data_IF_881973608134
#
_entry.id   IF_881973608134
#
_cell.length_a   1.000
_cell.length_b   1.000
_cell.length_c   1.000
_cell.angle_alpha   90.00
_cell.angle_beta   90.00
_cell.angle_gamma   90.00
#
_symmetry.space_group_name_H-M   'P 1'
#
loop_
_entity.id
_entity.type
_entity.pdbx_description
1 polymer ?
#
# COMPACT_ATOMS: atom_id res chain seq x y z
N UNK A 1 31.03 9.48 -3.33
CA UNK A 1 30.57 9.23 -4.78
C UNK A 1 29.94 7.82 -5.07
N UNK A 2 28.55 8.66 -5.04
CA UNK A 2 27.34 7.42 -5.50
C UNK A 2 27.91 6.69 -6.70
N UNK A 3 27.66 5.22 -6.66
CA UNK A 3 27.83 4.45 -7.75
C UNK A 3 26.79 4.94 -8.53
N UNK A 4 27.05 4.82 -10.16
CA UNK A 4 25.75 4.95 -10.98
C UNK A 4 24.88 4.49 -10.64
N UNK A 5 24.30 2.88 -10.41
CA UNK A 5 23.33 2.64 -10.18
C UNK A 5 22.44 2.75 -9.31
N UNK A 6 23.28 3.91 -8.24
CA UNK A 6 22.42 4.21 -6.82
C UNK A 6 21.77 5.34 -6.83
N UNK A 7 22.25 6.10 -8.44
CA UNK A 7 21.29 7.30 -9.00
C UNK A 7 20.24 7.00 -9.59
N UNK A 8 20.47 5.71 -10.49
CA UNK A 8 19.42 5.46 -11.05
C UNK A 8 18.42 4.84 -10.14
N UNK A 9 18.73 3.88 -9.27
CA UNK A 9 17.72 3.25 -8.28
C UNK A 9 16.75 4.34 -7.26
N UNK A 10 17.54 5.42 -7.11
CA UNK A 10 17.10 6.75 -6.28
C UNK A 10 16.08 7.12 -7.37
N UNK A 11 16.36 7.60 -8.26
CA UNK A 11 15.48 8.08 -9.67
C UNK A 11 13.92 7.13 -9.65
N UNK A 12 14.58 5.79 -9.59
CA UNK A 12 13.45 4.60 -9.66
C UNK A 12 12.45 4.93 -8.49
N UNK A 13 12.91 4.85 -7.50
CA UNK A 13 12.39 5.41 -5.84
C UNK A 13 11.38 6.35 -5.83
N UNK A 14 11.96 7.52 -6.61
CA UNK A 14 11.34 8.87 -6.85
C UNK A 14 9.91 8.75 -8.02
N UNK A 15 9.92 8.05 -8.87
CA UNK A 15 9.16 7.61 -9.79
C UNK A 15 7.90 6.69 -9.24
N UNK A 16 8.54 5.57 -8.68
CA UNK A 16 7.84 4.19 -8.01
C UNK A 16 6.78 5.44 -6.45
N UNK A 17 7.16 6.98 -6.27
CA UNK A 17 6.55 6.78 -5.26
C UNK A 17 5.65 8.12 -5.98
N UNK A 18 5.97 8.42 -6.88
CA UNK A 18 4.71 9.52 -7.76
C UNK A 18 3.71 8.90 -8.15
N UNK A 19 3.97 7.08 -8.74
CA UNK A 19 3.04 6.21 -9.39
C UNK A 19 2.40 5.48 -8.25
N UNK A 20 2.87 5.11 -6.85
CA UNK A 20 1.96 4.43 -5.76
C UNK A 20 1.16 5.79 -5.07
N UNK A 21 1.51 6.98 -4.82
CA UNK A 21 0.63 8.35 -4.35
C UNK A 21 -0.20 8.85 -5.42
N UNK A 22 -0.03 8.66 -6.35
CA UNK A 22 -1.19 9.21 -7.38
C UNK A 22 -1.93 8.35 -7.74
N UNK A 23 -1.76 7.00 -7.49
CA UNK A 23 -2.54 5.43 -7.62
C UNK A 23 -4.17 5.70 -6.42
N UNK A 24 -3.95 6.89 -5.40
CA UNK A 24 -5.17 6.46 -4.49
C UNK A 24 -6.08 7.73 -5.57
N UNK A 25 -5.39 8.82 -5.91
CA UNK A 25 -6.72 10.00 -7.24
C UNK A 25 -7.06 8.58 -7.65
N UNK A 26 -6.98 8.34 -8.69
CA UNK A 26 -7.02 7.14 -9.44
C UNK A 26 -8.40 6.10 -8.69
N UNK A 27 -7.65 5.74 -7.85
CA UNK A 27 -8.89 4.47 -6.89
C UNK A 27 -10.22 5.58 -6.34
N UNK A 28 -9.89 6.76 -6.28
CA UNK A 28 -10.89 7.25 -5.71
C UNK A 28 -11.62 8.17 -7.19
N UNK A 29 -11.07 8.24 -7.99
CA UNK A 29 -11.55 8.32 -9.55
C UNK A 29 -12.67 7.18 -9.56
N UNK A 30 -11.94 5.34 -9.19
CA UNK A 30 -12.49 4.68 -10.23
C UNK A 30 -14.11 4.10 -9.06
N UNK A 31 -13.95 4.72 -8.19
CA UNK A 31 -15.22 4.04 -6.91
C UNK A 31 -16.46 4.79 -7.45
N UNK A 32 -15.92 5.73 -7.83
CA UNK A 32 -17.44 6.82 -8.81
C UNK A 32 -17.87 6.30 -9.62
N UNK A 33 -17.14 5.15 -10.38
CA UNK A 33 -18.27 4.24 -11.48
C UNK A 33 -18.31 3.10 -11.60
N UNK A 34 -17.72 2.28 -10.58
CA UNK A 34 -18.08 1.04 -10.10
C UNK A 34 -17.81 0.98 -8.48
N UNK A 35 -18.83 -0.20 -8.03
CA UNK A 35 -19.04 -0.94 -6.57
C UNK A 35 -17.31 -0.86 -6.59
N UNK A 36 -16.90 -0.68 -5.08
CA UNK A 36 -15.75 -0.52 -4.81
C UNK A 36 -14.65 -2.20 -4.73
N UNK A 37 -15.40 -3.55 -4.36
CA UNK A 37 -15.12 -4.47 -4.58
C UNK A 37 -15.05 -4.97 -6.01
N UNK A 38 -15.91 -4.39 -7.26
CA UNK A 38 -15.87 -4.43 -8.82
C UNK A 38 -14.79 -4.35 -9.18
N UNK A 39 -14.24 -2.37 -8.59
CA UNK A 39 -12.95 -2.10 -9.66
C UNK A 39 -11.83 -3.28 -8.37
N UNK A 40 -12.18 -3.44 -7.29
CA UNK A 40 -10.57 -4.18 -6.78
C UNK A 40 -10.11 -5.25 -7.25
N UNK A 41 -11.04 -5.95 -7.76
CA UNK A 41 -11.46 -7.26 -8.03
C UNK A 41 -10.74 -7.46 -9.78
N UNK A 42 -11.46 -5.87 -10.66
CA UNK A 42 -10.79 -6.05 -12.05
C UNK A 42 -9.53 -5.36 -11.99
N UNK A 43 -8.98 -4.55 -11.40
CA UNK A 43 -7.66 -4.07 -11.80
C UNK A 43 -6.90 -5.21 -10.58
N UNK A 44 -7.34 -6.14 -9.50
CA UNK A 44 -6.39 -7.18 -9.11
C UNK A 44 -6.38 -8.24 -9.77
N UNK A 45 -7.14 -8.53 -10.79
CA UNK A 45 -7.08 -9.76 -11.50
C UNK A 45 -6.40 -9.32 -12.94
N UNK A 46 -6.67 -7.87 -13.52
CA UNK A 46 -5.72 -7.18 -14.43
C UNK A 46 -4.55 -7.44 -13.99
N UNK A 47 -3.80 -6.59 -12.91
CA UNK A 47 -3.17 -6.67 -12.46
C UNK A 47 -2.01 -8.35 -12.18
N UNK A 48 -2.54 -9.21 -11.69
CA UNK A 48 -2.35 -10.37 -11.55
C UNK A 48 -1.71 -11.12 -13.21
N UNK A 49 -2.68 -10.86 -13.95
CA UNK A 49 -2.38 -11.38 -15.63
C UNK A 49 -1.17 -10.24 -15.62
N UNK A 50 -0.93 -9.09 -15.74
CA UNK A 50 0.36 -8.62 -15.81
C UNK A 50 1.78 -8.83 -15.10
N UNK A 51 1.48 -9.50 -14.20
CA UNK A 51 2.74 -10.03 -13.63
C UNK A 51 2.92 -11.59 -13.63
N UNK A 52 1.96 -12.28 -14.08
CA UNK A 52 2.44 -13.40 -14.65
C UNK A 52 2.78 -13.09 -16.12
N UNK A 53 2.26 -12.34 -17.09
CA UNK A 53 3.07 -11.83 -18.33
C UNK A 53 4.63 -11.56 -18.48
N UNK A 54 4.69 -10.81 -17.12
CA UNK A 54 6.05 -10.35 -16.58
C UNK A 54 7.06 -11.52 -16.20
N UNK A 55 6.58 -12.42 -15.00
CA UNK A 55 7.31 -13.50 -15.34
C UNK A 55 7.87 -14.17 -16.46
N UNK A 56 6.43 -14.34 -17.54
CA UNK A 56 7.04 -14.76 -18.86
C UNK A 56 8.07 -14.71 -19.82
N UNK A 57 7.80 -12.91 -19.59
CA UNK A 57 8.73 -12.19 -20.76
C UNK A 57 10.03 -12.29 -19.77
N UNK A 58 10.31 -12.56 -18.07
CA UNK A 58 11.47 -12.38 -17.97
C UNK A 58 11.88 -13.54 -17.71
N UNK A 59 11.64 -14.56 -17.78
CA UNK A 59 11.55 -16.23 -18.10
C UNK A 59 12.11 -16.36 -16.77
N UNK A 60 11.38 -15.84 -15.49
CA UNK A 60 11.12 -16.34 -13.65
C UNK A 60 9.99 -17.64 -13.82
N UNK A 61 10.16 -18.24 -12.53
CA UNK A 61 9.52 -19.81 -12.35
C UNK A 61 8.34 -19.30 -11.92
N UNK A 62 7.24 -19.42 -12.98
CA UNK A 62 5.91 -19.63 -12.98
C UNK A 62 5.41 -20.17 -11.82
N UNK A 63 6.18 -21.48 -11.29
CA UNK A 63 5.48 -22.23 -10.61
C UNK A 63 5.31 -21.92 -9.18
N UNK A 64 3.94 -21.54 -8.15
CA UNK A 64 4.24 -20.97 -7.14
C UNK A 64 5.06 -22.03 -5.67
N UNK A 65 5.59 -21.53 -5.24
CA UNK A 65 6.59 -22.16 -3.76
C UNK A 65 5.17 -21.88 -2.77
N UNK A 66 5.35 -22.44 -1.77
CA UNK A 66 4.70 -22.54 -0.56
C UNK A 66 3.55 -21.65 -0.76
N UNK A 67 2.80 -22.56 -0.92
CA UNK A 67 1.20 -21.95 -1.46
C UNK A 67 0.36 -22.02 -0.26
N UNK A 68 0.43 -22.04 0.86
CA UNK A 68 -0.28 -21.55 1.69
C UNK A 68 -0.09 -20.63 2.42
N UNK A 69 1.23 -20.31 2.70
CA UNK A 69 2.06 -19.25 2.79
C UNK A 69 1.78 -17.89 1.75
N UNK A 70 1.94 -18.27 0.90
CA UNK A 70 1.19 -17.12 -0.65
C UNK A 70 0.41 -17.07 -0.33
N UNK A 71 -0.94 -17.57 -0.32
CA UNK A 71 -1.99 -17.52 -0.54
C UNK A 71 -2.56 -16.72 0.83
N UNK A 72 -1.85 -16.98 2.81
CA UNK A 72 -2.38 -16.07 3.10
C UNK A 72 -1.39 -14.90 3.17
N UNK A 73 -0.73 -14.43 2.35
CA UNK A 73 0.21 -12.91 2.35
C UNK A 73 -0.82 -12.37 1.11
N UNK A 74 -1.15 -13.44 0.16
CA UNK A 74 -2.24 -12.87 -0.74
C UNK A 74 -3.77 -12.38 -0.11
N UNK A 75 -4.47 -12.99 0.56
CA UNK A 75 -5.59 -12.87 1.57
C UNK A 75 -4.99 -11.69 2.15
N UNK A 76 -4.08 -11.46 2.84
CA UNK A 76 -3.70 -9.85 3.55
C UNK A 76 -3.33 -8.99 3.13
N UNK A 77 -2.11 -9.00 2.58
CA UNK A 77 -1.14 -8.08 1.12
C UNK A 77 -2.50 -7.00 0.12
N UNK A 78 -3.69 -8.43 -0.26
CA UNK A 78 -3.73 -7.96 -1.49
C UNK A 78 -5.60 -7.71 -1.56
N UNK A 79 -6.01 -8.85 -0.65
CA UNK A 79 -7.57 -9.04 -0.63
C UNK A 79 -8.02 -7.83 0.70
N UNK A 80 -7.38 -8.48 1.57
CA UNK A 80 -7.56 -7.08 2.64
C UNK A 80 -7.64 -5.86 2.68
N UNK A 81 -5.82 -5.42 1.82
CA UNK A 81 -5.43 -4.18 2.24
C UNK A 81 -6.40 -3.43 0.75
N UNK A 82 -6.38 -4.21 -0.24
CA UNK A 82 -7.54 -3.22 -1.25
C UNK A 82 -8.78 -3.12 -1.73
N UNK A 83 -9.21 -4.13 -0.77
CA UNK A 83 -10.85 -4.35 0.03
C UNK A 83 -11.11 -3.27 0.42
N UNK A 84 -9.95 -3.22 1.72
CA UNK A 84 -10.51 -2.32 2.69
C UNK A 84 -10.42 -0.97 1.95
N UNK A 85 -9.43 -0.69 1.47
CA UNK A 85 -9.04 0.68 0.89
C UNK A 85 -9.94 0.98 -0.38
N UNK A 86 -9.95 0.44 -1.47
CA UNK A 86 -11.21 0.76 -2.20
C UNK A 86 -12.44 1.02 -1.23
N UNK A 87 -13.17 0.20 -0.63
CA UNK A 87 -14.38 0.60 0.45
C UNK A 87 -14.33 2.29 0.94
N UNK A 88 -12.90 2.38 1.98
CA UNK A 88 -12.61 3.60 2.38
C UNK A 88 -12.74 4.76 1.47
N UNK A 89 -12.63 4.36 0.23
CA UNK A 89 -12.59 5.65 -0.63
C UNK A 89 -13.99 5.81 -1.20
N UNK A 90 -14.87 5.39 -0.94
CA UNK A 90 -16.25 5.44 -0.92
C UNK A 90 -16.78 6.67 -0.45
N UNK A 91 -16.90 6.85 0.72
CA UNK A 91 -16.79 8.01 1.53
C UNK A 91 -15.30 8.96 2.27
N UNK A 92 -14.24 8.30 1.68
CA UNK A 92 -13.06 9.09 2.08
C UNK A 92 -12.52 9.75 1.39
N UNK A 93 -11.64 11.03 1.54
CA UNK A 93 -10.77 11.34 0.61
C UNK A 93 -9.54 10.67 0.35
N UNK A 94 -9.17 10.62 -1.02
CA UNK A 94 -7.86 10.11 -1.37
C UNK A 94 -6.44 10.15 -0.49
N UNK A 95 -6.22 11.58 -0.27
CA UNK A 95 -5.30 12.05 0.57
C UNK A 95 -4.81 11.55 1.93
N UNK A 96 -6.65 11.35 2.55
CA UNK A 96 -6.89 11.16 4.03
C UNK A 96 -6.25 9.42 3.99
N UNK A 97 -6.95 8.64 3.29
CA UNK A 97 -7.30 7.39 3.30
C UNK A 97 -5.58 7.13 2.98
N UNK A 98 -5.22 7.52 1.97
CA UNK A 98 -3.41 7.69 1.76
C UNK A 98 -2.68 7.29 2.88
N UNK A 99 -2.54 8.82 3.91
CA UNK A 99 -1.87 8.71 5.15
C UNK A 99 -2.80 7.42 6.12
N UNK A 100 -3.67 7.02 6.33
CA UNK A 100 -4.00 6.51 7.21
C UNK A 100 -3.49 5.12 7.05
N UNK A 101 -3.74 4.48 5.98
CA UNK A 101 -3.00 3.01 4.99
C UNK A 101 -1.43 3.35 5.75
N UNK A 102 -0.86 4.60 5.47
CA UNK A 102 0.70 4.82 5.43
C UNK A 102 1.32 4.60 7.05
N UNK A 103 0.12 4.44 8.00
CA UNK A 103 0.61 4.19 9.49
C UNK A 103 1.11 2.69 9.46
N UNK A 104 0.97 1.72 8.35
CA UNK A 104 1.14 0.63 8.64
C UNK A 104 2.59 -0.02 8.36
N UNK A 105 3.90 1.02 8.81
CA UNK A 105 5.08 0.72 8.99
C UNK A 105 4.83 0.49 11.40
N UNK A 106 4.11 1.32 11.44
CA UNK A 106 3.57 1.13 12.79
C UNK A 106 3.28 -0.27 13.51
N UNK A 107 2.25 -0.93 12.56
CA UNK A 107 1.97 -1.89 12.47
C UNK A 107 2.58 -3.53 12.33
N UNK A 108 3.26 -3.14 11.34
CA UNK A 108 4.34 -4.14 11.05
C UNK A 108 5.61 -3.72 12.40
N UNK A 109 5.85 -2.81 12.98
CA UNK A 109 6.61 -2.92 14.55
C UNK A 109 5.79 -3.23 15.68
N UNK A 110 4.71 -3.24 15.85
CA UNK A 110 3.84 -3.95 16.72
C UNK A 110 3.96 -5.76 16.60
N UNK A 111 3.03 -5.96 14.84
CA UNK A 111 2.87 -7.18 15.07
C UNK A 111 4.53 -8.07 14.97
N UNK A 112 5.20 -7.46 14.50
CA UNK A 112 6.88 -8.32 14.77
C UNK A 112 7.35 -8.07 15.57
N UNK A 113 6.95 -7.22 16.59
CA UNK A 113 7.22 -7.82 18.27
C UNK A 113 6.72 -9.13 18.63
N UNK A 114 5.11 -9.07 18.12
CA UNK A 114 3.94 -10.02 19.17
C UNK A 114 4.70 -11.14 18.81
N UNK A 115 4.74 -11.83 17.01
CA UNK A 115 4.79 -12.87 16.37
C UNK A 115 5.91 -13.35 15.78
N UNK A 116 7.12 -12.50 15.70
CA UNK A 116 8.42 -12.57 14.83
C UNK A 116 9.49 -12.33 16.63
N UNK A 117 9.10 -11.97 17.57
CA UNK A 117 10.00 -11.87 18.93
C UNK A 117 10.85 -10.52 18.76
N UNK A 118 11.02 -9.67 17.63
CA UNK A 118 11.08 -8.53 17.64
C UNK A 118 11.35 -7.65 18.89
N UNK A 119 12.11 -6.79 18.86
CA UNK A 119 12.21 -5.60 19.90
C UNK A 119 12.01 -4.54 19.37
N UNK A 120 10.84 -4.30 20.05
CA UNK A 120 10.95 -2.81 19.64
C UNK A 120 11.83 -1.64 20.59
N UNK A 121 12.59 -0.78 20.35
CA UNK A 121 13.75 0.31 20.29
C UNK A 121 12.77 1.47 20.72
N UNK A 122 13.59 1.94 21.72
CA UNK A 122 13.59 3.19 22.26
C UNK A 122 12.72 3.82 21.77
N UNK A 123 13.67 4.84 20.48
CA UNK A 123 12.82 5.71 19.47
C UNK A 123 11.85 5.11 18.65
N UNK A 124 11.86 4.12 18.86
CA UNK A 124 10.63 3.35 18.09
C UNK A 124 8.90 3.71 18.54
N UNK A 125 9.54 3.67 19.68
CA UNK A 125 8.12 3.84 20.67
C UNK A 125 7.81 5.07 20.80
N UNK A 126 8.88 6.06 20.63
CA UNK A 126 8.67 7.71 20.53
C UNK A 126 7.80 7.59 19.11
N UNK A 127 8.33 7.17 17.97
CA UNK A 127 7.89 7.66 16.92
C UNK A 127 6.77 6.46 16.49
N UNK A 128 6.03 5.53 17.44
CA UNK A 128 4.93 5.16 18.22
C UNK A 128 3.54 5.98 18.44
N UNK A 129 4.03 6.36 19.67
CA UNK A 129 3.33 7.61 20.45
C UNK A 129 2.81 8.99 19.39
N UNK A 130 4.16 9.39 18.50
CA UNK A 130 3.82 10.50 17.66
C UNK A 130 2.16 10.32 16.37
N UNK A 131 2.95 9.29 16.24
CA UNK A 131 2.12 8.63 15.00
C UNK A 131 0.31 8.43 15.98
N UNK A 132 0.33 7.83 17.07
CA UNK A 132 -0.84 7.67 17.70
C UNK A 132 -1.88 9.01 17.98
N UNK A 133 -0.68 9.78 18.39
CA UNK A 133 -1.20 11.35 18.53
C UNK A 133 -1.85 11.82 17.17
N UNK A 134 -0.64 11.73 16.07
CA UNK A 134 -1.53 11.74 14.31
C UNK A 134 -2.84 11.49 14.37
N UNK A 135 -2.88 10.45 14.49
CA UNK A 135 -4.24 9.40 14.21
C UNK A 135 -5.61 10.07 14.46
N UNK A 136 -4.98 10.60 16.21
CA UNK A 136 -6.20 10.79 16.85
C UNK A 136 -6.46 12.38 16.38
N UNK A 137 -5.75 13.32 15.95
CA UNK A 137 -5.85 14.35 15.12
C UNK A 137 -6.61 14.06 13.65
N UNK A 138 -6.24 13.27 12.86
CA UNK A 138 -7.19 12.89 11.86
C UNK A 138 -8.51 12.05 12.27
N UNK A 139 -8.45 11.47 12.90
CA UNK A 139 -9.97 10.59 13.09
C UNK A 139 -10.63 11.80 13.88
N UNK A 140 -10.18 12.72 14.47
CA UNK A 140 -11.41 13.85 14.86
C UNK A 140 -12.91 13.13 15.53
N UNK A 141 -12.29 12.30 16.95
CA UNK A 141 -13.25 11.50 17.57
C UNK A 141 -14.71 12.39 17.89
N UNK A 142 -14.20 13.64 18.02
CA UNK A 142 -15.67 14.77 18.23
C UNK A 142 -16.48 14.83 17.03
N UNK A 143 -15.92 14.73 15.97
CA UNK A 143 -16.57 14.85 14.76
C UNK A 143 -17.23 13.65 14.51
N UNK A 144 -18.26 12.87 14.57
CA UNK A 144 -18.19 11.61 14.05
C UNK A 144 -19.56 11.97 12.85
N UNK A 145 -19.57 13.12 12.45
CA UNK A 145 -20.39 13.12 11.07
C UNK A 145 -20.10 11.90 10.14
N UNK A 146 -20.25 11.07 9.12
CA UNK A 146 -20.45 10.80 7.88
C UNK A 146 -19.09 9.77 7.88
N UNK A 147 -17.79 9.79 8.16
CA UNK A 147 -17.17 9.16 7.56
C UNK A 147 -16.11 8.49 8.57
N UNK A 148 -16.74 7.86 9.87
CA UNK A 148 -15.70 6.77 10.71
C UNK A 148 -15.10 5.43 10.33
N UNK A 149 -16.57 5.05 9.36
CA UNK A 149 -16.44 3.65 8.62
C UNK A 149 -15.29 4.05 7.48
N UNK A 150 -15.43 5.18 6.89
CA UNK A 150 -14.25 4.85 6.15
C UNK A 150 -12.77 5.26 6.57
N UNK A 151 -12.33 6.05 7.55
CA UNK A 151 -11.07 6.00 8.37
C UNK A 151 -10.70 4.34 8.61
N UNK A 152 -11.62 4.00 9.67
CA UNK A 152 -11.35 3.08 10.31
C UNK A 152 -11.05 1.70 9.16
N UNK A 153 -11.66 1.14 7.97
CA UNK A 153 -11.53 0.53 6.64
C UNK A 153 -9.66 1.16 6.21
N UNK A 154 -9.61 2.53 6.60
CA UNK A 154 -8.38 2.51 5.82
C UNK A 154 -6.95 2.40 6.89
N UNK A 155 -7.66 2.45 7.99
CA UNK A 155 -6.67 1.67 9.43
C UNK A 155 -6.17 -0.07 9.04
N UNK A 156 -7.57 -0.10 8.80
CA UNK A 156 -7.72 -2.17 8.64
C UNK A 156 -7.14 -2.36 7.52
N UNK A 157 -7.16 -1.66 5.96
CA UNK A 157 -6.33 -1.60 5.15
C UNK A 157 -4.64 -1.75 5.46
N UNK A 158 -4.42 -0.90 6.57
CA UNK A 158 -2.97 -1.01 6.57
C UNK A 158 -2.57 -2.21 7.16
N UNK A 159 -3.30 -2.30 8.55
CA UNK A 159 -2.74 -3.22 9.37
C UNK A 159 -2.95 -5.15 8.66
N UNK A 160 -4.01 -4.98 7.65
CA UNK A 160 -4.18 -5.79 7.01
C UNK A 160 -3.05 -6.63 5.96
N UNK A 161 -1.92 -5.21 4.99
CA UNK A 161 -1.02 -5.08 5.27
C UNK A 161 0.58 -5.45 5.50
N UNK A 162 0.36 -5.09 6.86
CA UNK A 162 1.58 -5.60 8.23
C UNK A 162 1.27 -6.67 8.34
N UNK A 163 -0.05 -6.93 8.46
CA UNK A 163 -0.08 -9.11 8.45
C UNK A 163 0.40 -9.73 7.50
N UNK A 164 0.37 -9.50 6.31
CA UNK A 164 0.66 -10.23 5.26
C UNK A 164 2.45 -10.06 5.36
N UNK A 165 2.97 -8.82 5.31
CA UNK A 165 4.78 -8.47 5.51
C UNK A 165 4.97 -9.50 6.94
N UNK A 166 4.51 -9.88 7.96
CA UNK A 166 4.89 -10.50 8.89
C UNK A 166 4.73 -11.70 8.34
N UNK A 167 4.04 -12.21 7.36
CA UNK A 167 3.64 -13.93 6.83
C UNK A 167 4.79 -13.99 6.19
N UNK A 168 4.95 -12.80 4.84
CA UNK A 168 5.81 -13.28 4.10
C UNK A 168 7.28 -12.83 4.52
N UNK A 169 7.73 -12.17 5.50
CA UNK A 169 9.15 -12.26 6.25
C UNK A 169 8.94 -13.35 6.66
N UNK A 170 8.15 -14.06 7.55
CA UNK A 170 8.44 -15.65 8.42
C UNK A 170 8.57 -16.75 7.35
N UNK A 171 8.09 -16.44 5.88
CA UNK A 171 7.82 -17.43 5.05
C UNK A 171 9.42 -17.07 4.29
N UNK A 172 10.02 -16.21 3.87
CA UNK A 172 11.23 -15.80 3.66
C UNK A 172 12.79 -16.50 4.15
N UNK A 173 12.27 -16.57 5.76
CA UNK A 173 13.10 -17.38 6.89
C UNK A 173 13.37 -18.86 6.67
N UNK A 174 12.44 -18.89 6.11
CA UNK A 174 12.49 -20.80 6.01
C UNK A 174 12.73 -21.12 4.43
N UNK A 175 12.20 -20.55 3.40
CA UNK A 175 12.17 -20.61 2.09
C UNK A 175 12.69 -19.67 1.54
N UNK A 176 13.19 -20.28 0.11
CA UNK A 176 14.37 -19.03 -0.81
C UNK A 176 12.96 -18.91 -1.91
N UNK A 177 12.38 -17.94 -1.96
CA UNK A 177 11.49 -17.23 -3.05
C UNK A 177 12.46 -16.60 -3.87
N UNK A 178 12.12 -16.58 -5.58
CA UNK A 178 11.79 -15.63 -6.10
C UNK A 178 10.84 -14.27 -5.90
N UNK A 179 10.90 -13.15 -5.48
CA UNK A 179 10.12 -12.12 -5.49
C UNK A 179 8.83 -11.83 -6.02
N UNK A 180 9.34 -11.93 -7.29
CA UNK A 180 8.21 -11.68 -8.79
C UNK A 180 7.61 -12.49 -8.76
N UNK A 181 7.93 -14.09 -8.60
CA UNK A 181 7.01 -15.15 -8.95
C UNK A 181 5.95 -15.14 -7.45
N UNK A 182 6.97 -14.95 -6.30
CA UNK A 182 5.98 -14.62 -5.03
C UNK A 182 5.06 -13.31 -5.05
N UNK A 183 5.17 -12.38 -5.73
CA UNK A 183 4.16 -11.14 -5.62
C UNK A 183 3.37 -11.77 -6.64
N UNK A 184 3.62 -12.10 -7.57
CA UNK A 184 2.28 -12.25 -9.14
C UNK A 184 1.37 -13.66 -8.31
N UNK A 185 2.16 -14.60 -7.28
CA UNK A 185 1.17 -15.69 -6.99
C UNK A 185 0.32 -15.06 -5.58
N UNK A 186 0.72 -13.97 -4.88
CA UNK A 186 0.07 -13.54 -3.89
C UNK A 186 -1.09 -12.54 -4.65
N UNK A 187 -0.64 -12.28 -5.45
CA UNK A 187 -1.73 -11.03 -6.53
C UNK A 187 -3.18 -12.32 -6.51
N UNK A 188 -2.24 -13.25 -7.33
CA UNK A 188 -3.30 -14.38 -8.40
C UNK A 188 -4.68 -15.00 -6.90
N UNK A 189 -3.75 -15.23 -5.95
CA UNK A 189 -4.50 -15.88 -4.76
C UNK A 189 -4.97 -14.65 -3.98
N UNK A 190 -4.91 -13.25 -3.96
CA UNK A 190 -5.69 -12.45 -3.28
C UNK A 190 -6.71 -11.76 -4.18
N UNK A 191 -6.46 -12.31 -5.57
CA UNK A 191 -7.60 -11.47 -6.29
C UNK A 191 -8.91 -12.70 -6.12
N UNK A 192 -8.76 -13.85 -5.83
CA UNK A 192 -10.23 -14.54 -5.48
C UNK A 192 -10.86 -13.79 -4.27
N UNK A 193 -10.81 -13.51 -3.24
CA UNK A 193 -11.81 -13.07 -2.50
C UNK A 193 -12.56 -11.59 -2.72
N UNK A 194 -11.56 -10.90 -3.50
CA UNK A 194 -11.91 -9.68 -4.26
C UNK A 194 -12.71 -9.83 -5.59
N UNK A 195 -13.06 -11.12 -6.40
CA UNK A 195 -13.50 -11.51 -7.18
C UNK A 195 -15.00 -11.80 -6.82
N UNK A 196 -14.86 -12.82 -6.01
CA UNK A 196 -15.89 -13.60 -5.00
C UNK A 196 -16.71 -12.24 -4.78
N UNK A 197 -16.53 -11.14 -3.61
CA UNK A 197 -16.81 -10.35 -2.80
C UNK A 197 -17.72 -9.62 -4.13
N UNK A 198 -16.83 -9.03 -5.47
CA UNK A 198 -17.73 -8.12 -6.58
C UNK A 198 -18.72 -9.27 -7.15
N UNK A 199 -18.94 -10.37 -6.92
CA UNK A 199 -20.16 -11.38 -7.66
C UNK A 199 -21.10 -11.46 -6.13
N UNK A 200 -20.57 -11.46 -5.28
CA UNK A 200 -21.40 -12.04 -3.55
C UNK A 200 -22.62 -10.60 -3.31
N UNK A 201 -21.84 -9.62 -3.62
CA UNK A 201 -22.38 -8.55 -2.49
C UNK A 201 -23.12 -6.89 -4.05
N UNK A 202 -24.13 -7.50 -3.81
CA UNK A 202 -25.03 -6.49 -3.99
C UNK A 202 -24.06 -5.08 -4.91
N UNK A 203 -24.23 -4.87 -6.05
CA UNK A 203 -23.83 -3.60 -7.10
C UNK A 203 -24.37 -2.96 -7.87
N UNK A 204 -24.09 -1.87 -8.37
CA UNK A 204 -24.52 -0.79 -9.52
C UNK A 204 -23.99 -1.70 -10.91
N UNK A 205 -24.32 -1.67 -12.04
CA UNK A 205 -23.05 -1.90 -12.72
C UNK A 205 -22.57 -0.52 -13.54
N UNK A 206 -21.32 -1.30 -13.79
CA UNK A 206 -20.19 -0.25 -14.41
C UNK A 206 -20.27 0.35 -15.38
N UNK A 207 -20.15 2.01 -14.97
CA UNK A 207 -20.03 2.89 -15.57
C UNK A 207 -18.69 2.92 -16.42
N UNK A 208 -18.90 2.59 -18.30
CA UNK A 208 -17.84 2.32 -18.91
C UNK A 208 -17.48 3.99 -19.15
N UNK A 209 -17.06 4.43 -18.52
CA UNK A 209 -16.89 6.28 -18.65
C UNK A 209 -14.74 6.00 -19.30
N UNK A 210 -14.72 7.44 -19.85
CA UNK A 210 -13.05 7.58 -20.05
C UNK A 210 -12.33 7.80 -18.39
N UNK A 211 -13.09 8.92 -17.57
CA UNK A 211 -11.99 8.56 -16.60
C UNK A 211 -12.28 7.26 -15.66
N UNK A 212 -13.39 6.42 -16.02
CA UNK A 212 -13.09 5.51 -15.08
C UNK A 212 -11.51 3.97 -15.59
N UNK A 213 -11.80 3.64 -17.04
CA UNK A 213 -11.13 3.49 -18.29
C UNK A 213 -9.25 3.87 -17.85
N UNK A 214 -9.27 5.34 -17.71
CA UNK A 214 -8.12 5.76 -17.12
C UNK A 214 -7.70 5.26 -15.64
N UNK A 215 -8.59 5.42 -15.05
CA UNK A 215 -8.10 4.83 -13.61
C UNK A 215 -7.81 3.31 -13.55
N UNK A 216 -8.61 2.92 -14.17
CA UNK A 216 -8.64 1.25 -14.47
C UNK A 216 -7.19 0.74 -15.02
N UNK A 217 -6.72 1.37 -16.18
CA UNK A 217 -5.40 1.52 -16.74
C UNK A 217 -4.35 1.55 -16.03
N UNK A 218 -4.11 3.08 -15.19
CA UNK A 218 -3.55 3.39 -14.48
C UNK A 218 -2.99 2.95 -13.13
N UNK A 219 -4.13 2.25 -12.73
CA UNK A 219 -3.98 1.54 -11.31
C UNK A 219 -3.68 -0.32 -12.11
N UNK A 220 -3.62 -0.59 -12.84
CA UNK A 220 -3.13 -1.81 -13.70
C UNK A 220 -1.90 -1.71 -14.02
N UNK A 221 -1.63 -1.01 -14.92
CA UNK A 221 -0.49 -0.80 -15.75
C UNK A 221 1.00 -0.01 -14.60
N UNK A 222 0.54 1.36 -14.73
CA UNK A 222 1.75 2.01 -13.67
C UNK A 222 1.90 1.81 -12.12
N UNK A 223 0.18 1.76 -11.73
CA UNK A 223 0.04 1.36 -10.23
C UNK A 223 0.51 0.02 -9.72
N UNK A 224 0.66 -1.11 -10.24
CA UNK A 224 0.30 -2.19 -10.62
C UNK A 224 1.50 -2.68 -10.87
N UNK A 225 1.57 -2.98 -12.47
CA UNK A 225 2.86 -3.62 -13.32
C UNK A 225 4.00 -2.80 -12.88
N UNK A 226 4.33 -1.92 -13.22
CA UNK A 226 5.70 -0.85 -13.61
C UNK A 226 5.86 -0.59 -11.85
N UNK A 227 5.22 -0.18 -11.27
CA UNK A 227 5.48 -0.06 -9.87
C UNK A 227 5.91 -1.09 -9.29
N UNK A 228 5.78 -2.72 -9.51
CA UNK A 228 5.92 -3.73 -8.43
C UNK A 228 7.28 -3.51 -9.19
N UNK A 229 7.42 -3.85 -10.28
CA UNK A 229 9.17 -3.96 -11.22
C UNK A 229 9.82 -3.02 -10.65
N UNK A 230 9.35 -1.73 -10.72
CA UNK A 230 10.65 -0.36 -9.73
C UNK A 230 11.02 -0.97 -8.47
N UNK A 231 9.77 -1.45 -7.79
CA UNK A 231 10.22 -1.98 -6.24
C UNK A 231 10.82 -3.13 -6.21
N UNK A 232 11.34 -4.32 -7.06
CA UNK A 232 11.93 -4.78 -7.07
C UNK A 232 13.04 -4.66 -7.16
N UNK A 233 13.25 -3.83 -8.54
CA UNK A 233 14.80 -3.27 -8.33
C UNK A 233 14.99 -2.57 -7.56
N UNK A 234 14.71 -1.25 -6.93
CA UNK A 234 14.81 -0.50 -5.80
C UNK A 234 15.28 -1.49 -4.84
N UNK A 235 14.72 -2.70 -4.09
CA UNK A 235 15.26 -3.32 -3.44
C UNK A 235 16.43 -3.86 -3.61
N UNK A 236 16.42 -4.58 -4.79
CA UNK A 236 17.68 -4.88 -5.35
C UNK A 236 19.13 -3.99 -5.03
N UNK A 237 19.10 -2.60 -5.52
CA UNK A 237 19.95 -1.73 -5.03
C UNK A 237 19.97 -0.89 -4.34
N UNK A 238 19.31 -0.88 -3.31
CA UNK A 238 19.70 -0.06 -2.29
C UNK A 238 18.73 -0.72 -1.06
N UNK A 239 19.73 -0.10 0.15
CA UNK A 239 19.67 -0.47 1.64
C UNK A 239 18.01 -0.27 2.11
N UNK A 240 17.23 -1.29 2.42
CA UNK A 240 15.90 -1.56 3.13
C UNK A 240 15.74 -0.11 4.06
N UNK A 241 16.35 1.06 4.57
CA UNK A 241 16.44 1.93 4.78
C UNK A 241 15.87 2.99 3.93
N UNK A 242 16.64 3.06 3.52
CA UNK A 242 16.82 4.37 2.13
C UNK A 242 15.58 3.83 1.01
N UNK A 243 15.25 2.36 0.81
CA UNK A 243 13.90 2.14 0.27
C UNK A 243 12.97 2.64 0.75
N UNK A 244 12.70 2.30 2.26
CA UNK A 244 11.87 2.47 3.36
C UNK A 244 11.51 3.97 3.39
N UNK A 245 12.42 5.09 3.45
CA UNK A 245 12.12 6.69 3.34
C UNK A 245 11.57 7.10 2.20
N UNK A 246 11.73 6.23 0.93
CA UNK A 246 11.27 7.19 -0.45
C UNK A 246 10.19 6.62 -0.40
N UNK A 247 9.31 5.41 -0.10
CA UNK A 247 8.10 5.27 0.68
C UNK A 247 7.13 6.22 1.38
N UNK A 248 7.60 7.08 2.33
CA UNK A 248 7.53 8.07 2.79
C UNK A 248 6.69 8.93 2.30
N UNK A 249 7.63 9.17 0.79
CA UNK A 249 6.78 10.12 -0.14
C UNK A 249 5.38 9.80 -0.58
N UNK A 250 4.35 8.63 -0.54
CA UNK A 250 3.50 8.38 -1.23
C UNK A 250 2.80 9.04 -1.02
N UNK A 251 2.58 8.67 0.46
CA UNK A 251 1.26 10.16 1.23
C UNK A 251 1.40 11.43 0.39
N UNK A 252 2.51 11.92 0.60
CA UNK A 252 2.56 13.52 0.85
C UNK A 252 2.17 13.43 -1.30
N UNK A 253 2.70 12.70 -1.81
CA UNK A 253 2.11 12.76 -3.21
C UNK A 253 0.85 12.08 -3.50
N UNK A 254 0.46 11.94 -2.62
CA UNK A 254 -1.57 11.56 -2.70
C UNK A 254 -1.93 12.47 -2.53
N UNK A 255 -1.94 12.70 -1.15
CA UNK A 255 -2.44 14.42 -0.64
C UNK A 255 -2.12 15.36 -2.01
N UNK A 256 -1.24 15.79 -2.31
CA UNK A 256 -0.81 16.95 -2.86
C UNK A 256 -1.78 16.92 -4.17
N UNK A 257 -1.62 15.39 -4.92
CA UNK A 257 -2.36 15.04 -5.80
C UNK A 257 -4.00 15.20 -6.02
N UNK A 258 -4.55 14.67 -4.66
CA UNK A 258 -6.20 15.06 -4.36
C UNK A 258 -6.33 16.31 -4.32
N UNK A 259 -5.94 17.33 -3.64
CA UNK A 259 -5.66 18.65 -3.57
C UNK A 259 -5.71 19.25 -5.08
N UNK A 260 -4.80 18.80 -5.65
CA UNK A 260 -4.74 19.63 -7.24
C UNK A 260 -5.85 19.50 -8.26
N UNK A 261 -6.15 17.49 -8.25
CA UNK A 261 -7.23 17.27 -9.07
C UNK A 261 -8.52 17.48 -8.39
N UNK A 262 -8.94 16.69 -7.38
CA UNK A 262 -9.97 16.18 -6.58
C UNK A 262 -10.76 17.74 -5.50
N UNK A 263 -9.50 18.49 -5.76
CA UNK A 263 -10.26 19.85 -4.64
C UNK A 263 -9.95 19.50 -3.45
N UNK A 264 -9.96 17.96 -2.61
CA UNK A 264 -9.75 17.83 -1.08
C UNK A 264 -8.72 18.83 -0.56
N UNK A 265 -9.35 19.48 0.44
CA UNK A 265 -8.33 20.42 1.08
C UNK A 265 -8.65 19.75 2.23
N UNK A 266 -7.10 19.38 3.31
CA UNK A 266 -7.43 18.66 4.35
C UNK A 266 -7.93 19.97 5.45
N UNK A 267 -8.14 19.81 6.49
CA UNK A 267 -8.21 20.35 7.23
C UNK A 267 -7.56 20.38 8.21
N UNK A 268 -7.64 22.19 9.14
CA UNK A 268 -6.10 22.23 9.99
C UNK A 268 -5.74 21.19 10.90
N UNK A 269 -6.86 20.44 11.21
CA UNK A 269 -6.39 19.08 12.03
C UNK A 269 -5.98 18.23 11.94
N UNK A 270 -6.09 18.19 10.44
CA UNK A 270 -6.06 16.82 9.58
C UNK A 270 -3.82 16.98 9.14
N UNK A 271 -4.20 18.47 9.09
CA UNK A 271 -2.92 18.40 8.52
C UNK A 271 -2.00 18.73 10.12
N UNK A 272 -2.04 18.76 10.60
CA UNK A 272 -1.33 18.37 12.01
C UNK A 272 -0.81 16.94 12.17
N UNK A 273 -2.11 16.13 12.10
CA UNK A 273 -1.82 14.47 12.28
C UNK A 273 -1.20 14.21 10.79
N UNK A 274 -1.46 14.58 9.89
CA UNK A 274 -0.71 14.29 8.55
C UNK A 274 0.82 14.80 9.10
N UNK A 275 1.18 15.72 9.74
CA UNK A 275 2.59 16.24 10.03
C UNK A 275 3.08 15.62 10.81
N UNK A 276 2.47 15.24 12.05
CA UNK A 276 2.88 14.31 13.16
C UNK A 276 3.33 12.85 12.77
N UNK A 277 2.35 12.44 11.86
CA UNK A 277 2.55 10.83 11.25
C UNK A 277 3.90 11.27 10.12
N UNK A 278 3.82 12.21 9.54
CA UNK A 278 5.31 12.26 8.39
C UNK A 278 6.80 12.08 9.77
N UNK A 279 6.76 12.83 10.72
CA UNK A 279 7.43 13.00 11.69
C UNK A 279 8.05 11.52 11.85
N UNK A 280 7.07 10.68 12.40
CA UNK A 280 6.87 9.33 12.87
C UNK A 280 7.58 8.56 12.39
N UNK A 281 7.14 8.79 10.75
CA UNK A 281 7.58 7.97 9.89
C UNK A 281 8.97 8.17 9.66
N UNK A 282 9.51 9.29 9.47
CA UNK A 282 11.01 9.94 9.30
C UNK A 282 11.70 8.79 10.66
N UNK A 283 11.37 9.50 11.62
CA UNK A 283 12.10 8.89 13.09
C UNK A 283 11.91 7.11 13.32
N UNK A 284 10.86 7.17 12.72
CA UNK A 284 11.36 5.20 12.72
C UNK A 284 12.23 4.49 11.54
N UNK A 285 12.30 5.25 10.14
CA UNK A 285 13.21 4.98 9.22
C UNK A 285 14.89 5.20 9.23
N UNK A 286 14.88 6.39 9.95
CA UNK A 286 16.03 6.28 11.12
C UNK A 286 16.77 5.55 11.84
N UNK A 287 15.59 5.50 12.59
CA UNK A 287 16.25 4.31 13.82
C UNK A 287 16.44 3.12 13.05
N UNK A 288 15.60 2.71 12.00
CA UNK A 288 16.13 1.27 11.10
C UNK A 288 17.26 1.40 10.47
N UNK A 289 17.44 2.83 9.76
CA UNK A 289 19.09 2.84 8.91
C UNK A 289 20.15 2.54 10.38
N UNK A 290 19.91 3.28 11.32
CA UNK A 290 21.14 3.21 12.63
C UNK A 290 21.18 1.88 13.04
N UNK A 291 20.33 0.71 12.34
CA UNK A 291 20.51 -0.10 13.61
C UNK A 291 20.97 -1.54 12.75
N UNK A 292 21.36 -1.49 10.83
CA UNK A 292 21.74 -1.74 10.06
C UNK A 292 23.63 -1.46 10.07
N UNK A 293 23.61 -0.39 10.59
CA UNK A 293 25.01 0.00 10.93
C UNK A 293 25.55 -0.54 11.99
#
# INVERSE_FOLDING_TARGET
>A
VTKPENKTAIAALLVLAVLWGYNWVQMKIAVQYASPFVFAGLRIVLGAASLLLSLALLRKPIVPKEIPGTLLTGLLQISGMYGFATWALVSGGAGKTAVLVYVMPFWVLILAWLFLGERVKGMQWVAIAISVCGLLFILEPTNLNGTILSKVLALLSGLSWAGGVIVAKKLRQTVELDLLSFTAWQTVFGAIPLVLAAVLVPSTPIVWSTPFIIALIYAVIPGTAIATLLWLYVLNCLPAGIAGLGLLMNPVVGVLAAWAQLGEQPGFMEVIGMGLIAIALILNTMQAMRSHT
#
